data_IF_134214414344
#
_entry.id   IF_134214414344
#
_cell.length_a   1.000
_cell.length_b   1.000
_cell.length_c   1.000
_cell.angle_alpha   90.00
_cell.angle_beta   90.00
_cell.angle_gamma   90.00
#
_symmetry.space_group_name_H-M   'P 1'
#
loop_
_entity.id
_entity.type
_entity.pdbx_description
1 polymer ?
#
# COMPACT_ATOMS: atom_id res chain seq x y z
N UNK A 1 19.68 -6.78 -1.54
CA UNK A 1 17.90 -6.00 -1.32
C UNK A 1 17.73 -4.88 -2.68
N UNK A 2 16.77 -5.23 -3.38
CA UNK A 2 17.00 -4.27 -4.27
C UNK A 2 15.63 -3.38 -3.84
N UNK A 3 15.73 -1.68 -3.42
CA UNK A 3 14.32 -1.24 -2.75
C UNK A 3 13.91 -0.35 -3.74
N UNK A 4 12.63 0.07 -4.01
CA UNK A 4 11.64 0.81 -4.37
C UNK A 4 10.94 1.32 -3.37
N UNK A 5 10.71 3.02 -3.00
CA UNK A 5 9.99 3.32 -2.17
C UNK A 5 9.24 4.59 -2.71
N UNK A 6 7.82 5.17 -2.28
CA UNK A 6 7.37 5.71 -2.60
C UNK A 6 6.71 5.24 -4.17
N UNK A 7 6.19 4.36 -4.30
CA UNK A 7 5.48 4.16 -6.11
C UNK A 7 3.74 4.26 -5.97
N UNK A 8 3.21 5.15 -6.76
CA UNK A 8 1.92 5.67 -6.45
C UNK A 8 1.19 4.07 -6.76
N UNK A 9 -0.24 4.08 -6.43
CA UNK A 9 -0.67 3.13 -6.61
C UNK A 9 -2.09 3.02 -7.13
N UNK A 10 -2.76 4.31 -6.83
CA UNK A 10 -3.67 4.55 -7.05
C UNK A 10 -3.23 6.19 -7.32
N UNK A 11 -4.59 7.08 -7.73
CA UNK A 11 -4.68 7.94 -8.23
C UNK A 11 -4.87 9.10 -7.06
N UNK A 12 -3.88 10.47 -6.77
CA UNK A 12 -4.10 11.16 -5.33
C UNK A 12 -5.89 11.42 -4.89
N UNK A 13 -5.84 10.79 -4.20
CA UNK A 13 -7.47 11.07 -3.74
C UNK A 13 -7.74 12.54 -3.02
N UNK A 14 -7.57 13.72 -4.07
CA UNK A 14 -7.71 14.89 -3.48
C UNK A 14 -8.68 15.49 -4.13
N UNK A 15 -9.04 17.15 -3.89
CA UNK A 15 -10.14 17.57 -4.75
C UNK A 15 -11.30 16.74 -5.00
N UNK A 16 -12.03 16.62 -6.09
CA UNK A 16 -13.14 15.74 -6.23
C UNK A 16 -13.34 13.99 -6.31
N UNK A 17 -11.65 13.97 -6.31
CA UNK A 17 -11.29 12.27 -5.65
C UNK A 17 -11.52 12.11 -4.16
N UNK A 18 -11.35 12.99 -3.41
CA UNK A 18 -11.42 13.10 -1.74
C UNK A 18 -12.25 12.38 -0.53
N UNK A 19 -13.42 11.98 -1.17
CA UNK A 19 -14.06 10.79 -0.76
C UNK A 19 -14.29 9.79 -1.45
N UNK A 20 -13.99 9.62 -2.64
CA UNK A 20 -14.45 8.87 -3.92
C UNK A 20 -13.58 7.30 -3.63
N UNK A 21 -14.21 6.22 -3.93
CA UNK A 21 -13.21 4.87 -4.32
C UNK A 21 -11.77 5.36 -4.84
N UNK A 22 -11.26 4.06 -4.37
CA UNK A 22 -9.50 4.55 -5.23
C UNK A 22 -9.30 4.27 -6.52
N UNK A 23 -9.01 5.33 -7.14
CA UNK A 23 -8.83 5.09 -8.62
C UNK A 23 -7.76 4.83 -9.45
N UNK A 24 -7.83 3.75 -10.43
CA UNK A 24 -6.72 3.13 -10.77
C UNK A 24 -5.57 4.81 -11.53
N UNK A 25 -3.72 4.96 -10.93
CA UNK A 25 -3.36 5.29 -11.25
C UNK A 25 -2.79 5.46 -12.52
N UNK A 26 -3.19 6.96 -13.94
CA UNK A 26 -2.96 6.61 -14.97
C UNK A 26 -1.77 6.84 -15.19
N UNK A 27 -1.05 6.46 -16.41
CA UNK A 27 0.27 6.57 -16.90
C UNK A 27 0.24 7.99 -17.25
N UNK A 28 -0.42 8.70 -17.71
CA UNK A 28 -1.47 10.11 -18.57
C UNK A 28 -0.51 10.90 -17.40
N UNK A 29 -0.71 10.45 -16.02
CA UNK A 29 -0.59 11.75 -14.70
C UNK A 29 0.79 11.93 -14.54
N UNK A 30 1.84 10.58 -15.07
CA UNK A 30 3.15 10.87 -15.45
C UNK A 30 3.55 11.55 -16.50
N UNK A 31 4.04 12.59 -16.01
CA UNK A 31 5.12 13.84 -17.56
C UNK A 31 5.34 12.86 -18.71
N UNK A 32 4.72 12.35 -19.82
CA UNK A 32 5.11 11.62 -20.86
C UNK A 32 5.94 11.02 -20.76
N UNK A 33 6.41 9.92 -19.72
CA UNK A 33 7.22 8.67 -19.82
C UNK A 33 8.43 9.28 -19.12
N UNK A 34 8.78 9.98 -18.41
CA UNK A 34 9.72 10.23 -16.96
C UNK A 34 9.82 9.63 -16.01
N UNK A 35 10.77 8.79 -16.12
CA UNK A 35 11.38 7.75 -14.59
C UNK A 35 10.87 8.33 -13.28
N UNK A 36 10.02 7.87 -12.83
CA UNK A 36 9.65 7.87 -11.81
C UNK A 36 10.73 7.62 -10.19
N UNK A 37 11.06 9.17 -9.70
CA UNK A 37 12.08 8.74 -8.53
C UNK A 37 11.69 7.80 -7.19
N UNK A 38 11.98 6.44 -6.95
CA UNK A 38 11.51 5.43 -6.04
C UNK A 38 12.24 5.80 -5.03
N UNK A 39 13.04 6.87 -4.31
CA UNK A 39 14.30 6.45 -3.47
C UNK A 39 13.47 7.23 -1.95
N UNK A 40 12.61 7.77 -1.77
CA UNK A 40 12.36 8.30 -0.70
C UNK A 40 10.42 7.80 -0.91
N UNK A 41 10.58 8.50 1.00
CA UNK A 41 8.81 7.81 1.39
C UNK A 41 8.42 8.89 0.83
N UNK A 42 7.02 8.98 0.29
CA UNK A 42 5.75 9.62 0.05
C UNK A 42 5.29 10.21 1.54
N UNK A 43 4.55 11.16 1.63
CA UNK A 43 3.87 11.61 2.81
C UNK A 43 2.94 10.92 3.15
N UNK A 44 2.58 10.71 4.74
CA UNK A 44 2.09 9.93 4.80
C UNK A 44 0.37 10.27 5.45
N UNK A 45 -0.71 9.48 4.71
CA UNK A 45 -2.38 9.55 5.02
C UNK A 45 -2.36 10.78 6.13
N UNK A 46 -3.27 11.67 5.72
CA UNK A 46 -4.03 13.17 6.79
C UNK A 46 -4.46 12.14 8.17
N UNK A 47 -3.46 12.50 9.07
CA UNK A 47 -3.79 12.13 10.69
C UNK A 47 -3.33 12.72 11.67
N UNK A 48 -3.57 12.32 13.08
CA UNK A 48 -2.91 13.58 14.37
C UNK A 48 -1.62 13.49 14.09
N UNK A 49 -0.72 13.91 14.35
CA UNK A 49 0.94 13.99 14.73
C UNK A 49 0.72 13.28 16.58
N UNK A 50 1.13 12.03 16.89
CA UNK A 50 1.46 11.48 17.63
C UNK A 50 2.70 11.31 18.06
N UNK A 51 3.65 11.95 18.69
CA UNK A 51 4.78 12.11 19.37
C UNK A 51 4.99 10.60 19.76
N UNK A 52 6.21 9.41 19.03
CA UNK A 52 6.29 8.13 18.73
C UNK A 52 5.17 7.29 18.31
N UNK A 53 4.63 7.65 17.37
CA UNK A 53 3.75 6.77 16.87
C UNK A 53 3.74 7.18 15.31
N UNK A 54 3.49 8.53 15.38
CA UNK A 54 3.51 9.38 13.59
C UNK A 54 4.27 10.19 13.44
N UNK A 55 4.86 10.83 12.89
CA UNK A 55 5.69 11.76 12.89
C UNK A 55 5.37 11.85 11.17
N UNK A 56 5.40 13.42 10.70
CA UNK A 56 5.29 14.28 9.11
C UNK A 56 6.17 13.87 8.42
N UNK A 57 6.11 14.02 7.42
CA UNK A 57 4.70 14.86 6.92
C UNK A 57 3.40 13.75 6.23
N UNK A 58 2.63 15.03 6.39
CA UNK A 58 0.98 14.31 6.27
C UNK A 58 0.66 15.19 4.70
N UNK A 59 0.32 14.06 3.65
CA UNK A 59 -0.21 15.02 2.65
C UNK A 59 -2.35 14.09 2.44
N UNK A 60 -3.03 14.59 1.71
CA UNK A 60 -4.39 13.35 1.12
C UNK A 60 -3.41 12.86 -0.33
N UNK A 61 -2.73 13.52 -0.55
CA UNK A 61 -1.78 12.74 -1.73
C UNK A 61 -0.63 11.68 -0.87
N UNK A 62 -1.04 10.17 -0.90
CA UNK A 62 -0.59 9.43 0.53
C UNK A 62 -0.94 7.99 -0.26
N UNK A 63 -1.30 7.80 -1.38
CA UNK A 63 -1.73 6.53 -1.66
C UNK A 63 -0.51 5.84 -2.47
N UNK A 64 0.52 5.56 -1.93
CA UNK A 64 1.86 4.81 -2.47
C UNK A 64 1.94 4.00 -1.12
N UNK A 65 3.12 3.30 -2.06
CA UNK A 65 3.41 1.47 -1.42
C UNK A 65 5.00 2.08 -2.09
N UNK A 66 5.76 0.88 -0.98
CA UNK A 66 7.23 0.37 -1.11
C UNK A 66 7.65 -1.30 -1.07
N UNK A 67 8.62 -1.30 -1.70
CA UNK A 67 8.72 -2.78 -2.21
C UNK A 67 10.48 -2.97 -1.80
N UNK A 68 10.38 -4.15 -1.36
CA UNK A 68 12.05 -4.57 -0.71
C UNK A 68 11.76 -5.63 -1.42
N UNK A 69 12.80 -5.96 -2.11
CA UNK A 69 12.94 -7.35 -2.71
C UNK A 69 13.92 -8.37 -2.39
N UNK A 70 14.70 -9.50 -2.93
CA UNK A 70 16.37 -10.27 -2.90
C UNK A 70 16.47 -9.64 -4.28
N UNK A 71 17.61 -9.33 -4.33
CA UNK A 71 18.83 -9.11 -5.34
C UNK A 71 18.96 -10.12 -6.35
N UNK A 72 19.38 -11.35 -5.85
CA UNK A 72 19.46 -12.82 -6.74
C UNK A 72 18.13 -13.11 -6.98
N UNK A 73 18.03 -13.94 -8.59
CA UNK A 73 16.76 -14.26 -8.48
C UNK A 73 16.25 -15.40 -7.96
N UNK A 74 15.19 -15.90 -8.14
CA UNK A 74 14.75 -17.17 -6.88
C UNK A 74 15.52 -18.45 -7.11
N UNK A 75 16.41 -19.02 -6.61
CA UNK A 75 17.48 -19.91 -6.76
C UNK A 75 16.93 -21.47 -7.37
N UNK A 76 15.45 -21.56 -7.18
CA UNK A 76 14.78 -23.10 -7.08
C UNK A 76 13.43 -22.84 -8.23
N UNK A 77 13.23 -21.63 -8.50
CA UNK A 77 11.65 -21.78 -9.04
C UNK A 77 11.29 -21.29 -10.42
N UNK A 78 11.07 -21.89 -11.41
CA UNK A 78 10.04 -21.18 -12.22
C UNK A 78 9.00 -20.11 -11.76
N UNK A 79 8.96 -19.65 -10.67
CA UNK A 79 7.95 -19.16 -10.16
C UNK A 79 8.40 -17.96 -9.43
N UNK A 80 8.53 -16.47 -9.64
CA UNK A 80 8.77 -14.88 -8.42
C UNK A 80 8.97 -15.84 -7.19
N UNK A 81 9.54 -14.60 -6.48
CA UNK A 81 9.30 -14.48 -4.92
C UNK A 81 8.31 -14.45 -4.34
N UNK A 82 8.10 -15.26 -3.12
CA UNK A 82 6.63 -15.10 -2.43
C UNK A 82 6.43 -13.47 -2.18
N UNK A 83 5.28 -12.69 -1.77
CA UNK A 83 5.17 -11.57 -1.62
C UNK A 83 4.00 -11.47 -0.49
N UNK A 84 4.91 -10.70 0.46
CA UNK A 84 4.42 -10.09 1.71
C UNK A 84 3.76 -8.73 1.92
N UNK A 85 2.22 -8.60 1.89
CA UNK A 85 1.77 -7.46 1.58
C UNK A 85 1.49 -6.93 3.28
N UNK A 86 2.26 -5.69 4.04
CA UNK A 86 2.14 -5.32 4.66
C UNK A 86 1.08 -4.39 4.95
N UNK A 87 0.23 -3.82 5.80
CA UNK A 87 -0.96 -3.26 6.34
C UNK A 87 -0.55 -2.61 7.97
N UNK A 88 -0.12 -1.46 7.86
CA UNK A 88 0.40 -0.90 9.52
C UNK A 88 -0.52 -0.63 9.95
N UNK A 89 -0.82 -0.66 11.50
CA UNK A 89 -1.52 -0.71 12.68
C UNK A 89 -2.33 0.65 13.01
N UNK A 90 -2.38 1.12 13.89
CA UNK A 90 -3.49 2.79 14.47
C UNK A 90 -4.45 2.57 14.48
N UNK A 91 -5.38 1.67 14.23
CA UNK A 91 -6.79 1.31 14.90
C UNK A 91 -7.60 2.23 13.70
N UNK A 92 -7.24 2.56 12.34
CA UNK A 92 -7.66 2.74 11.39
C UNK A 92 -7.81 4.21 11.19
N UNK A 93 -7.11 4.75 12.51
CA UNK A 93 -7.08 6.40 12.73
C UNK A 93 -6.07 6.89 12.40
N UNK A 94 -5.32 6.17 12.48
CA UNK A 94 -3.29 6.62 12.49
C UNK A 94 -2.38 5.58 12.13
N UNK A 95 -0.84 5.64 12.22
CA UNK A 95 -0.40 4.94 11.03
C UNK A 95 0.28 5.42 9.89
N UNK A 96 1.49 4.63 9.68
CA UNK A 96 2.21 4.40 8.13
C UNK A 96 2.99 3.45 7.83
N UNK A 97 2.89 3.04 6.72
CA UNK A 97 4.15 2.83 6.21
C UNK A 97 5.56 2.95 5.95
N UNK A 98 5.83 4.28 6.36
CA UNK A 98 6.92 4.71 6.56
C UNK A 98 7.34 4.90 7.76
N UNK A 99 7.25 4.27 8.87
CA UNK A 99 7.56 3.91 10.17
C UNK A 99 8.62 3.17 10.08
N UNK A 100 9.47 3.57 10.98
CA UNK A 100 10.73 2.69 10.91
C UNK A 100 10.57 1.00 11.41
N UNK A 101 9.77 0.87 12.26
CA UNK A 101 9.34 -0.43 12.46
C UNK A 101 8.88 -1.29 11.31
N UNK A 102 8.68 -1.05 10.56
CA UNK A 102 8.09 -1.55 9.27
C UNK A 102 8.84 -1.00 7.92
N UNK A 103 10.06 -0.56 8.38
CA UNK A 103 11.37 -0.87 6.90
C UNK A 103 11.43 -2.28 6.64
N UNK A 104 11.12 -2.38 5.66
CA UNK A 104 11.12 -4.22 4.85
C UNK A 104 12.62 -4.42 5.04
N UNK A 105 13.88 -3.84 4.59
CA UNK A 105 15.24 -3.68 4.91
C UNK A 105 15.45 -5.11 6.05
N UNK A 106 15.40 -4.92 6.72
CA UNK A 106 15.66 -5.71 7.73
C UNK A 106 15.15 -6.79 7.76
N UNK A 107 14.02 -7.19 7.63
CA UNK A 107 13.07 -8.08 7.43
C UNK A 107 13.51 -9.20 6.21
N UNK A 108 13.72 -8.41 4.75
CA UNK A 108 14.06 -9.59 3.93
C UNK A 108 15.42 -9.94 4.14
N UNK A 109 16.49 -8.85 4.74
CA UNK A 109 17.88 -9.45 4.78
C UNK A 109 17.85 -10.72 5.18
N UNK A 110 16.76 -10.67 6.69
CA UNK A 110 16.77 -11.71 7.24
C UNK A 110 16.44 -13.35 6.51
N UNK A 111 15.53 -12.71 5.94
CA UNK A 111 14.52 -14.05 5.52
C UNK A 111 15.42 -14.31 4.00
N UNK A 112 16.61 -13.59 3.58
CA UNK A 112 17.73 -14.17 2.85
C UNK A 112 18.95 -14.86 3.19
N UNK A 113 19.09 -14.27 4.56
CA UNK A 113 20.20 -15.22 5.25
C UNK A 113 20.10 -16.78 5.80
N UNK A 114 18.16 -16.55 6.11
CA UNK A 114 17.48 -18.28 6.45
C UNK A 114 17.27 -18.82 4.91
N UNK A 115 17.72 -18.30 3.91
CA UNK A 115 17.33 -19.25 2.76
C UNK A 115 15.90 -19.02 1.98
N UNK A 116 15.08 -18.12 3.09
CA UNK A 116 13.70 -18.37 3.11
C UNK A 116 13.13 -17.17 2.10
N UNK A 117 13.61 -17.09 1.37
CA UNK A 117 12.98 -15.12 0.62
C UNK A 117 12.09 -14.92 0.32
N UNK A 118 11.69 -13.49 0.60
CA UNK A 118 10.19 -12.97 -0.21
C UNK A 118 10.20 -11.60 -0.20
N UNK A 119 9.57 -10.85 -1.06
CA UNK A 119 9.14 -9.40 -1.26
C UNK A 119 8.39 -8.83 -0.59
N UNK A 120 8.55 -7.80 0.41
CA UNK A 120 7.88 -7.32 1.40
C UNK A 120 7.41 -5.90 0.54
N UNK A 121 6.30 -5.84 0.52
CA UNK A 121 5.09 -4.25 0.22
C UNK A 121 4.73 -3.56 0.89
N UNK A 122 4.60 -2.65 1.71
CA UNK A 122 3.93 -2.03 2.24
C UNK A 122 3.68 -0.82 1.98
N UNK A 123 1.95 -0.48 2.06
CA UNK A 123 1.74 0.86 1.45
C UNK A 123 1.27 1.69 2.61
N UNK A 124 0.88 3.21 2.62
CA UNK A 124 -0.58 4.21 2.86
C UNK A 124 -1.47 3.80 2.45
N UNK A 125 -2.75 3.87 3.19
CA UNK A 125 -4.24 4.06 2.63
C UNK A 125 -4.81 4.98 3.99
N UNK A 126 -5.79 5.50 3.69
CA UNK A 126 -6.55 6.72 3.80
C UNK A 126 -7.05 5.89 5.58
N UNK A 127 -6.79 7.03 6.26
CA UNK A 127 -7.32 6.72 7.97
C UNK A 127 -8.09 7.54 8.23
N UNK A 128 -8.69 7.47 9.66
CA UNK A 128 -10.03 8.33 10.11
C UNK A 128 -10.83 8.58 9.04
N UNK A 129 -11.80 9.71 9.11
CA UNK A 129 -12.75 10.07 8.57
C UNK A 129 -12.15 10.42 6.77
N UNK A 130 -11.16 10.33 6.54
CA UNK A 130 -11.01 10.22 5.09
C UNK A 130 -10.88 8.63 4.71
N UNK A 131 -10.94 7.77 5.47
CA UNK A 131 -11.19 6.48 5.38
C UNK A 131 -12.26 5.96 5.18
N UNK A 132 -13.55 6.62 6.10
CA UNK A 132 -14.85 6.11 6.29
C UNK A 132 -15.66 7.14 6.15
N UNK A 133 -15.59 8.17 5.30
CA UNK A 133 -16.52 9.27 4.73
C UNK A 133 -18.01 8.68 4.20
N UNK A 134 -19.33 8.59 4.91
CA UNK A 134 -20.34 8.28 4.40
C UNK A 134 -21.57 9.06 4.42
N UNK A 135 -22.11 9.58 3.22
CA UNK A 135 -23.11 10.79 3.05
C UNK A 135 -24.06 10.38 1.66
N UNK A 136 -25.64 10.71 1.86
CA UNK A 136 -26.30 10.44 1.01
C UNK A 136 -26.26 10.66 -0.02
N UNK A 137 -26.12 11.88 -0.74
CA UNK A 137 -24.96 12.68 -1.66
C UNK A 137 -24.17 12.03 -2.16
N UNK A 138 -23.05 11.30 -1.57
CA UNK A 138 -21.71 10.89 -2.05
C UNK A 138 -22.28 9.47 -2.88
N UNK A 139 -22.42 9.23 -4.29
CA UNK A 139 -22.62 8.28 -4.70
C UNK A 139 -21.68 7.97 -6.17
N UNK A 140 -21.39 6.47 -6.20
CA UNK A 140 -20.64 6.61 -7.40
C UNK A 140 -21.63 6.33 -9.01
N UNK A 141 -21.00 6.12 -9.87
CA UNK A 141 -21.99 6.63 -11.39
C UNK A 141 -22.65 5.43 -11.28
N UNK A 142 -23.08 4.63 -10.71
CA UNK A 142 -24.47 3.98 -10.62
C UNK A 142 -25.49 4.30 -8.97
N UNK A 143 -25.56 5.38 -9.04
CA UNK A 143 -26.31 5.82 -7.56
C UNK A 143 -25.97 5.60 -6.34
N UNK A 144 -24.67 4.82 -6.30
CA UNK A 144 -24.04 3.62 -5.09
C UNK A 144 -23.37 4.47 -3.95
N UNK A 145 -24.15 4.31 -2.75
CA UNK A 145 -23.52 5.36 -1.68
C UNK A 145 -21.91 4.85 -1.84
N UNK A 146 -20.95 5.70 -1.98
CA UNK A 146 -19.51 5.41 -1.45
C UNK A 146 -19.38 5.46 -0.22
N UNK A 147 -18.62 4.59 0.27
CA UNK A 147 -18.42 4.07 1.53
C UNK A 147 -17.12 3.34 1.62
N UNK A 148 -16.33 3.12 2.64
CA UNK A 148 -14.99 2.11 3.18
C UNK A 148 -13.68 2.79 2.02
N UNK A 149 -13.78 3.71 1.82
CA UNK A 149 -12.66 4.78 0.78
C UNK A 149 -11.38 3.84 1.48
N UNK A 150 -11.06 3.86 2.54
CA UNK A 150 -9.72 2.88 2.78
C UNK A 150 -9.33 2.02 2.69
N UNK A 151 -10.20 1.26 3.02
CA UNK A 151 -10.51 0.04 2.09
C UNK A 151 -10.49 -0.24 0.65
N UNK A 152 -10.97 0.70 0.10
CA UNK A 152 -11.18 0.60 -1.49
C UNK A 152 -9.54 1.04 -2.04
N UNK A 153 -8.96 1.66 -1.12
CA UNK A 153 -7.27 1.86 -1.35
C UNK A 153 -6.48 0.92 -1.02
N UNK A 154 -7.06 0.13 0.27
CA UNK A 154 -6.05 -1.51 -0.33
C UNK A 154 -6.26 -2.46 -0.61
N UNK A 155 -7.54 -2.77 -1.55
CA UNK A 155 -7.78 -3.58 -2.67
C UNK A 155 -7.03 -2.90 -3.76
N UNK A 156 -7.14 -1.44 -4.39
CA UNK A 156 -6.58 -0.94 -5.30
C UNK A 156 -4.78 -1.12 -5.22
N UNK A 157 -4.16 -1.01 -4.09
CA UNK A 157 -2.75 -1.69 -4.06
C UNK A 157 -2.27 -2.97 -4.01
N UNK A 158 -3.97 -4.15 -3.64
CA UNK A 158 -3.67 -5.48 -3.82
C UNK A 158 -3.85 -5.99 -5.47
N UNK A 159 -4.70 -4.99 -6.10
CA UNK A 159 -4.73 -4.81 -7.53
C UNK A 159 -3.32 -4.76 -8.09
N UNK A 160 -2.74 -3.40 -7.93
CA UNK A 160 -1.92 -2.88 -8.35
C UNK A 160 -0.61 -3.75 -8.19
N UNK A 161 -0.06 -4.62 -7.06
CA UNK A 161 0.92 -5.59 -6.60
C UNK A 161 0.21 -6.73 -7.75
N UNK A 162 -0.82 -7.40 -7.65
CA UNK A 162 -1.11 -8.53 -8.71
C UNK A 162 -0.79 -8.40 -10.39
N UNK A 163 -0.88 -7.18 -10.66
CA UNK A 163 -0.09 -6.86 -12.26
C UNK A 163 0.65 -6.80 -12.01
N UNK A 164 1.65 -6.21 -11.09
CA UNK A 164 3.32 -5.33 -11.59
C UNK A 164 3.76 -6.12 -10.57
N UNK A 165 3.67 -7.00 -10.15
CA UNK A 165 4.49 -7.18 -8.87
C UNK A 165 5.77 -8.34 -9.64
N UNK A 166 5.32 -9.38 -10.46
CA UNK A 166 6.09 -10.29 -11.38
C UNK A 166 7.47 -9.37 -12.01
N UNK A 167 7.28 -8.23 -12.26
CA UNK A 167 8.59 -6.76 -12.93
C UNK A 167 9.57 -6.75 -11.53
N UNK A 168 9.22 -7.28 -10.39
CA UNK A 168 10.07 -7.11 -9.24
C UNK A 168 10.50 -8.38 -8.54
N UNK A 169 9.93 -9.93 -9.24
CA UNK A 169 10.66 -10.68 -9.17
C UNK A 169 9.79 -11.95 -8.28
N UNK A 170 8.70 -11.07 -8.44
CA UNK A 170 7.76 -11.34 -7.26
C UNK A 170 6.67 -12.91 -7.80
N UNK A 171 5.90 -13.23 -7.35
CA UNK A 171 4.97 -14.53 -7.93
C UNK A 171 3.60 -14.04 -7.19
N UNK A 172 2.84 -13.26 -8.37
CA UNK A 172 1.19 -12.78 -8.44
C UNK A 172 0.75 -13.68 -7.74
N UNK A 173 0.66 -15.39 -8.11
CA UNK A 173 0.32 -16.00 -7.20
C UNK A 173 0.12 -16.28 -6.03
N UNK A 174 0.72 -15.97 -5.46
CA UNK A 174 1.59 -16.00 -4.01
C UNK A 174 1.61 -14.97 -3.10
N UNK A 175 0.45 -14.38 -2.69
CA UNK A 175 0.35 -13.07 -1.93
C UNK A 175 -0.29 -12.92 -0.15
N UNK A 176 0.34 -13.03 0.22
CA UNK A 176 0.21 -13.59 1.75
C UNK A 176 0.02 -12.02 2.44
N UNK A 177 -1.45 -11.56 2.65
CA UNK A 177 -1.80 -10.44 4.19
C UNK A 177 -0.93 -10.46 5.02
N UNK A 178 -0.15 -9.31 5.62
CA UNK A 178 0.26 -9.44 7.23
C UNK A 178 -0.46 -7.91 7.45
N UNK A 179 -0.37 -8.31 8.89
CA UNK A 179 -0.55 -6.53 9.34
C UNK A 179 -0.95 -6.53 11.17
N UNK A 180 -1.05 -5.46 11.44
CA UNK A 180 -1.03 -5.66 13.05
C UNK A 180 -2.17 -4.63 13.56
N UNK A 181 -3.28 -5.01 14.93
CA UNK A 181 -3.98 -4.08 15.07
C UNK A 181 -5.04 -3.34 13.89
N UNK A 182 -5.39 -2.44 13.39
CA UNK A 182 -5.94 -1.85 12.54
C UNK A 182 -5.86 -2.51 10.91
N UNK A 183 -4.64 -3.01 10.82
CA UNK A 183 -3.95 -3.69 9.41
C UNK A 183 -5.01 -5.25 9.61
N UNK A 184 -4.57 -5.66 10.50
CA UNK A 184 -5.39 -7.19 10.92
C UNK A 184 -6.68 -7.42 10.85
N UNK A 185 -7.45 -6.40 11.30
CA UNK A 185 -8.85 -5.76 11.46
C UNK A 185 -9.31 -5.62 9.70
N UNK A 186 -8.46 -4.88 8.88
CA UNK A 186 -8.22 -4.95 7.41
C UNK A 186 -8.54 -6.39 6.67
N UNK A 187 -7.09 -7.12 6.67
CA UNK A 187 -7.29 -8.33 6.88
C UNK A 187 -8.76 -9.23 6.67
N UNK A 188 -9.20 -9.23 8.35
CA UNK A 188 -10.08 -9.70 8.31
C UNK A 188 -11.31 -9.44 7.45
N UNK A 189 -11.79 -7.73 6.99
CA UNK A 189 -12.23 -7.64 6.16
C UNK A 189 -12.22 -7.97 4.67
N UNK A 190 -11.38 -7.89 4.34
CA UNK A 190 -10.51 -8.61 2.78
C UNK A 190 -11.11 -9.99 2.95
N UNK A 191 -10.64 -10.97 3.93
CA UNK A 191 -11.10 -12.14 3.92
C UNK A 191 -12.59 -12.36 3.70
N UNK A 192 -13.36 -12.01 4.29
CA UNK A 192 -14.68 -11.88 3.96
C UNK A 192 -15.90 -11.08 3.33
N UNK A 193 -15.02 -10.16 2.74
CA UNK A 193 -15.30 -9.21 1.82
C UNK A 193 -15.86 -10.47 0.33
N UNK A 194 -16.79 -10.05 -0.39
CA UNK A 194 -17.40 -10.68 -1.49
C UNK A 194 -16.31 -9.82 -3.15
#
# INVERSE_FOLDING_TARGET
TNVWIGIPYAAPPIGILRWQKAQPYVISDINNGTIQNATHYSPSCPQIERVGITSGPFDEDCLYLNIWAPRASPSNSSRGYPVMLWLHGGGLQEGSSTQIIYDGLSWTNAAIQENDSFIIVSIDYRLNVMRFFVQSALTDANGQTIANQGITDQRMAMKWIQDNIEQFGGDKNSITLAGQSGGSSSICIHIVSP
#
